data_IF_895532355800
#
_entry.id   IF_895532355800
#
_cell.length_a   1.000
_cell.length_b   1.000
_cell.length_c   1.000
_cell.angle_alpha   90.00
_cell.angle_beta   90.00
_cell.angle_gamma   90.00
#
_symmetry.space_group_name_H-M   'P 1'
#
loop_
_entity.id
_entity.type
_entity.pdbx_description
1 polymer ?
#
# COMPACT_ATOMS: atom_id res chain seq x y z
N UNK A 1 13.45 -10.60 20.86
CA UNK A 1 12.95 -9.02 21.18
C UNK A 1 12.92 -8.50 19.95
N UNK A 2 11.96 -8.31 19.65
CA UNK A 2 11.30 -7.47 18.03
C UNK A 2 10.65 -6.15 18.88
N UNK A 3 11.37 -5.49 17.99
CA UNK A 3 11.21 -3.67 18.12
C UNK A 3 9.87 -3.76 17.34
N UNK A 4 8.55 -3.49 17.51
CA UNK A 4 8.19 -2.60 16.80
C UNK A 4 7.78 -0.85 16.66
N UNK A 5 8.67 -0.77 15.56
CA UNK A 5 8.58 0.75 15.13
C UNK A 5 8.91 0.96 14.05
N UNK A 6 8.35 1.91 13.24
CA UNK A 6 7.79 2.84 13.29
C UNK A 6 6.61 3.37 11.89
N UNK A 7 5.76 3.35 12.21
CA UNK A 7 4.48 4.01 11.35
C UNK A 7 4.33 5.42 10.39
N UNK A 8 5.11 5.06 9.48
CA UNK A 8 5.35 6.41 8.98
C UNK A 8 4.05 7.61 8.94
N UNK A 9 4.28 8.63 8.89
CA UNK A 9 3.16 9.46 9.26
C UNK A 9 2.56 9.84 7.63
N UNK A 10 0.94 9.73 7.91
CA UNK A 10 0.23 10.08 6.56
C UNK A 10 0.13 11.42 6.80
N UNK A 11 1.22 12.45 6.56
CA UNK A 11 0.65 13.97 6.60
C UNK A 11 -0.17 14.03 5.41
N UNK A 12 -1.37 14.56 6.04
CA UNK A 12 -2.73 14.95 5.41
C UNK A 12 -1.97 16.23 4.91
N UNK A 13 -1.52 16.57 3.61
CA UNK A 13 -1.88 17.44 2.89
C UNK A 13 -2.90 17.73 3.15
N UNK A 14 -3.58 19.00 3.22
CA UNK A 14 -4.91 19.42 3.13
C UNK A 14 -6.00 19.26 1.89
N UNK A 15 -6.26 17.91 1.34
CA UNK A 15 -6.81 17.88 0.10
C UNK A 15 -8.59 18.09 0.80
N UNK A 16 -9.05 18.65 -0.35
CA UNK A 16 -10.71 19.20 -0.45
C UNK A 16 -11.62 17.97 0.03
N UNK A 17 -10.99 16.68 0.02
CA UNK A 17 -11.80 15.49 1.02
C UNK A 17 -11.43 15.21 2.39
N UNK A 18 -10.75 16.46 3.28
CA UNK A 18 -10.61 16.18 4.49
C UNK A 18 -11.52 16.42 5.52
N UNK A 19 -11.83 15.47 6.25
CA UNK A 19 -12.70 15.37 6.96
C UNK A 19 -12.98 16.60 8.11
N UNK A 20 -14.20 16.51 8.77
CA UNK A 20 -14.46 17.68 9.88
C UNK A 20 -14.23 16.61 11.23
N UNK A 21 -13.23 17.00 12.26
CA UNK A 21 -13.06 15.84 13.33
C UNK A 21 -14.04 16.15 14.29
N UNK A 22 -14.26 14.66 14.41
CA UNK A 22 -15.08 14.45 15.82
C UNK A 22 -14.31 14.35 17.06
N UNK A 23 -14.50 15.16 17.86
CA UNK A 23 -13.71 14.71 19.47
C UNK A 23 -14.18 13.65 20.09
N UNK A 24 -12.97 13.59 20.82
CA UNK A 24 -12.88 12.31 21.73
C UNK A 24 -13.40 11.38 22.32
N UNK A 25 -14.18 10.56 21.70
CA UNK A 25 -14.76 9.30 22.41
C UNK A 25 -14.00 8.18 22.74
N UNK A 26 -13.77 7.53 23.48
CA UNK A 26 -12.73 6.10 23.66
C UNK A 26 -13.60 5.09 22.55
N UNK A 27 -13.27 4.97 21.82
CA UNK A 27 -13.77 4.00 20.90
C UNK A 27 -13.77 2.42 21.69
N UNK A 28 -15.18 2.16 22.31
CA UNK A 28 -15.45 0.88 22.82
C UNK A 28 -15.30 -0.25 21.65
N UNK A 29 -14.98 -1.54 22.03
CA UNK A 29 -14.58 -2.30 21.35
C UNK A 29 -16.04 -2.99 21.16
N UNK A 30 -17.05 -2.63 21.87
CA UNK A 30 -18.28 -3.41 21.39
C UNK A 30 -19.08 -2.51 20.23
N UNK A 31 -18.43 -1.16 19.90
CA UNK A 31 -18.92 -0.21 19.06
C UNK A 31 -18.10 -0.33 17.74
N UNK A 32 -16.88 -1.14 17.33
CA UNK A 32 -16.13 -1.77 16.78
C UNK A 32 -16.37 -2.92 16.13
N UNK A 33 -16.88 -3.79 16.72
CA UNK A 33 -17.95 -5.50 16.50
C UNK A 33 -18.99 -4.77 15.87
N UNK A 34 -20.05 -3.80 16.68
CA UNK A 34 -20.95 -3.27 16.00
C UNK A 34 -20.76 -2.70 14.09
N UNK A 35 -20.00 -1.81 14.05
CA UNK A 35 -19.62 -1.48 13.04
C UNK A 35 -19.34 -2.48 11.77
N UNK A 36 -18.85 -3.44 12.20
CA UNK A 36 -18.30 -4.45 11.17
C UNK A 36 -19.57 -5.29 11.37
N UNK A 37 -20.12 -5.71 11.97
CA UNK A 37 -21.57 -6.62 11.72
C UNK A 37 -22.19 -5.85 10.61
N UNK A 38 -22.51 -4.44 10.32
CA UNK A 38 -23.26 -3.56 9.94
C UNK A 38 -22.69 -3.56 8.59
N UNK A 39 -21.51 -4.34 8.23
CA UNK A 39 -20.88 -3.98 7.20
C UNK A 39 -21.40 -5.62 6.05
N UNK A 40 -22.06 -5.00 5.01
CA UNK A 40 -22.74 -5.41 3.59
C UNK A 40 -22.18 -5.49 2.37
N UNK A 41 -22.22 -6.51 1.55
CA UNK A 41 -22.09 -6.69 0.04
C UNK A 41 -23.40 -5.27 -0.65
N UNK A 42 -22.76 -4.17 -0.95
CA UNK A 42 -23.81 -3.16 -1.55
C UNK A 42 -22.89 -1.97 -2.64
N UNK A 43 -23.34 -1.47 -3.49
CA UNK A 43 -23.24 -0.69 -4.40
C UNK A 43 -22.79 0.98 -4.00
N UNK A 44 -21.44 0.81 -3.60
CA UNK A 44 -20.82 1.89 -2.66
C UNK A 44 -21.28 3.40 -4.14
N UNK A 45 -21.16 4.65 -3.90
CA UNK A 45 -21.20 5.70 -4.24
C UNK A 45 -22.58 6.25 -4.74
N UNK A 46 -23.81 5.16 -4.46
CA UNK A 46 -25.43 5.78 -4.67
C UNK A 46 -25.75 6.48 -3.10
N UNK A 47 -26.57 7.46 -2.48
CA UNK A 47 -26.76 7.80 -1.80
C UNK A 47 -27.42 7.30 -0.84
N UNK A 48 -28.41 6.00 -1.33
CA UNK A 48 -28.83 5.21 -0.13
C UNK A 48 -27.74 4.47 0.42
N UNK A 49 -26.45 4.25 0.09
CA UNK A 49 -25.60 3.72 0.65
C UNK A 49 -24.61 4.71 1.20
N UNK A 50 -25.12 5.85 1.55
CA UNK A 50 -23.78 6.62 2.08
C UNK A 50 -23.85 6.35 4.04
N UNK A 51 -25.26 5.69 4.43
CA UNK A 51 -24.29 5.24 5.92
C UNK A 51 -23.33 4.16 5.88
N UNK A 52 -22.94 2.85 5.02
CA UNK A 52 -22.33 2.00 4.94
C UNK A 52 -20.93 2.74 4.53
N UNK A 53 -20.54 3.82 3.99
CA UNK A 53 -19.39 4.51 3.39
C UNK A 53 -19.19 5.07 4.98
N UNK A 54 -19.89 5.91 5.55
CA UNK A 54 -19.94 6.39 7.11
C UNK A 54 -19.20 5.28 8.42
N UNK A 55 -19.58 4.24 7.94
CA UNK A 55 -19.22 3.12 8.89
C UNK A 55 -17.80 2.53 8.68
N UNK A 56 -17.61 2.68 6.83
CA UNK A 56 -15.84 2.29 6.52
C UNK A 56 -15.14 3.52 6.83
N UNK A 57 -15.58 4.61 6.64
CA UNK A 57 -14.81 6.19 7.81
C UNK A 57 -14.64 6.12 8.67
N UNK A 58 -15.46 5.66 9.67
CA UNK A 58 -15.44 5.38 11.19
C UNK A 58 -14.39 4.47 11.13
N UNK A 59 -14.44 2.93 10.90
CA UNK A 59 -13.29 2.04 10.96
C UNK A 59 -12.25 2.10 10.96
N UNK A 60 -11.93 2.98 9.55
CA UNK A 60 -11.06 3.43 8.98
C UNK A 60 -10.16 4.03 9.97
N UNK A 61 -10.62 5.26 10.24
CA UNK A 61 -10.40 6.46 11.23
C UNK A 61 -9.63 5.70 12.65
N UNK A 62 -10.79 4.96 13.24
CA UNK A 62 -9.89 4.22 14.00
C UNK A 62 -8.85 3.12 13.82
N UNK A 63 -9.17 2.75 12.70
CA UNK A 63 -7.60 2.05 12.81
C UNK A 63 -6.23 2.78 12.20
N UNK A 64 -6.80 4.35 11.70
CA UNK A 64 -5.41 4.98 11.76
C UNK A 64 -5.04 5.84 13.09
N UNK A 65 -6.18 5.76 13.83
CA UNK A 65 -5.44 6.64 15.16
C UNK A 65 -4.29 6.01 15.86
N UNK A 66 -4.11 4.95 15.90
CA UNK A 66 -3.01 4.45 16.61
C UNK A 66 -2.01 4.07 15.65
N UNK A 67 -2.10 4.42 14.56
CA UNK A 67 -1.22 3.98 13.47
C UNK A 67 0.21 5.58 13.73
N UNK A 68 -0.76 6.70 14.46
CA UNK A 68 -0.10 7.88 14.31
C UNK A 68 0.32 8.38 16.05
N UNK A 69 -0.15 7.58 16.72
CA UNK A 69 -0.12 8.02 18.30
C UNK A 69 1.65 6.82 18.83
N UNK A 70 1.85 6.09 17.91
CA UNK A 70 2.93 5.06 17.88
C UNK A 70 4.18 5.38 17.90
N UNK A 71 4.23 7.45 17.66
CA UNK A 71 5.62 7.63 17.33
C UNK A 71 5.75 8.92 18.67
N UNK A 72 5.00 9.03 19.51
CA UNK A 72 5.24 9.63 20.67
C UNK A 72 4.93 9.11 22.12
N UNK A 73 5.27 7.84 22.00
CA UNK A 73 5.08 7.85 23.95
C UNK A 73 6.01 6.27 24.57
N UNK A 74 6.92 6.10 25.49
CA UNK A 74 7.19 5.10 25.94
C UNK A 74 6.18 4.31 26.29
N UNK A 75 6.60 3.02 26.28
CA UNK A 75 6.15 1.69 26.74
C UNK A 75 5.65 1.84 27.98
N UNK A 76 4.09 2.10 27.65
CA UNK A 76 3.13 1.44 28.95
C UNK A 76 2.25 0.17 28.66
N UNK A 77 2.52 -1.16 29.49
CA UNK A 77 1.64 -2.22 29.48
C UNK A 77 0.22 -1.49 29.74
N UNK A 78 -0.79 -2.09 28.47
CA UNK A 78 -2.25 -1.54 29.50
C UNK A 78 -2.42 -0.44 27.67
N UNK A 79 -1.98 -0.24 26.97
CA UNK A 79 -2.45 0.93 25.89
C UNK A 79 -3.69 0.14 25.19
N UNK A 80 -4.93 0.16 24.70
CA UNK A 80 -5.92 -0.05 23.93
C UNK A 80 -5.17 0.05 22.15
N UNK A 81 -4.76 -0.94 21.46
CA UNK A 81 -4.20 -0.90 20.07
C UNK A 81 -6.03 -1.01 19.32
N UNK A 82 -6.55 0.37 18.97
CA UNK A 82 -7.27 0.06 18.68
C UNK A 82 -7.58 -0.24 16.89
N UNK A 83 -6.61 -0.45 16.51
CA UNK A 83 -5.95 -0.62 15.20
C UNK A 83 -6.04 -2.36 15.41
N UNK A 84 -5.76 -3.20 16.54
CA UNK A 84 -5.41 -4.31 16.23
C UNK A 84 -6.71 -4.84 16.86
N UNK A 85 -7.67 -4.04 17.56
CA UNK A 85 -9.48 -4.61 17.75
C UNK A 85 -10.26 -4.45 16.43
N UNK A 86 -9.59 -3.20 15.61
CA UNK A 86 -10.63 -3.14 14.17
C UNK A 86 -9.95 -4.44 13.00
N UNK A 87 -8.69 -4.75 13.42
CA UNK A 87 -8.46 -6.37 12.28
C UNK A 87 -9.18 -7.32 12.93
N UNK A 88 -9.04 -7.51 14.67
CA UNK A 88 -9.77 -8.88 15.28
C UNK A 88 -10.96 -9.26 15.06
N UNK A 89 -12.02 -7.80 15.18
CA UNK A 89 -13.12 -7.95 14.87
C UNK A 89 -13.64 -8.35 13.50
N UNK A 90 -12.94 -7.55 12.41
CA UNK A 90 -12.72 -8.17 10.79
C UNK A 90 -12.72 -9.41 10.40
N UNK A 91 -11.65 -10.12 11.50
CA UNK A 91 -10.97 -11.25 11.67
C UNK A 91 -12.77 -12.50 11.52
N UNK A 92 -12.70 -11.94 13.22
CA UNK A 92 -14.09 -12.41 13.99
C UNK A 92 -15.37 -12.64 13.13
N UNK A 93 -15.25 -11.73 12.04
CA UNK A 93 -16.74 -11.46 11.87
C UNK A 93 -16.62 -12.14 10.32
N UNK A 94 -15.21 -12.53 9.83
CA UNK A 94 -15.15 -13.00 8.23
C UNK A 94 -15.60 -12.27 7.16
N UNK A 95 -14.49 -10.24 7.22
CA UNK A 95 -15.03 -10.11 6.70
C UNK A 95 -13.94 -9.51 5.54
N UNK A 96 -13.39 -9.62 5.92
CA UNK A 96 -12.03 -9.06 4.83
C UNK A 96 -12.41 -9.88 3.38
N UNK A 97 -12.74 -10.83 2.68
CA UNK A 97 -13.71 -11.38 1.90
C UNK A 97 -14.34 -9.95 1.10
N UNK A 98 -15.42 -9.52 1.88
CA UNK A 98 -16.53 -8.53 1.43
C UNK A 98 -15.34 -7.23 1.52
N UNK A 99 -14.38 -6.77 2.34
CA UNK A 99 -13.06 -5.98 1.99
C UNK A 99 -12.95 -5.30 0.98
N UNK A 100 -12.33 -6.67 0.58
CA UNK A 100 -12.08 -6.78 -0.71
C UNK A 100 -12.37 -6.80 -2.29
N UNK A 101 -13.99 -7.42 -1.98
CA UNK A 101 -14.92 -7.36 -2.93
C UNK A 101 -15.67 -5.66 -3.27
N UNK A 102 -15.65 -5.07 -1.72
CA UNK A 102 -16.21 -3.55 -2.16
C UNK A 102 -15.30 -2.89 -2.72
N UNK A 103 -13.96 -3.11 -2.22
CA UNK A 103 -12.70 -2.28 -3.31
C UNK A 103 -12.75 -2.51 -4.17
N UNK A 104 -12.76 -3.83 -4.78
CA UNK A 104 -12.46 -3.81 -6.51
C UNK A 104 -13.75 -3.25 -7.14
N UNK A 105 -15.11 -3.55 -6.26
CA UNK A 105 -16.25 -2.75 -7.51
C UNK A 105 -16.39 -1.34 -7.31
N UNK A 106 -15.43 -0.96 -6.31
CA UNK A 106 -15.80 0.56 -5.65
C UNK A 106 -14.27 1.23 -7.33
N UNK A 107 -13.24 0.96 -7.06
CA UNK A 107 -12.58 1.40 -7.62
C UNK A 107 -12.75 1.39 -9.44
N UNK A 108 -13.49 0.11 -9.73
CA UNK A 108 -13.66 -0.12 -11.63
C UNK A 108 -14.82 0.61 -11.32
N UNK A 109 -15.71 1.25 -10.15
CA UNK A 109 -16.77 1.88 -10.80
C UNK A 109 -16.33 3.59 -10.81
N UNK A 110 -15.15 3.68 -10.29
CA UNK A 110 -15.13 5.38 -10.30
C UNK A 110 -14.74 6.06 -11.39
N UNK A 111 -13.80 5.13 -12.76
CA UNK A 111 -14.24 6.13 -13.92
C UNK A 111 -15.55 6.38 -14.86
N UNK A 112 -16.45 5.83 -14.43
CA UNK A 112 -17.97 6.31 -14.76
C UNK A 112 -18.54 7.33 -14.39
N UNK A 113 -17.89 7.55 -12.86
CA UNK A 113 -19.19 8.76 -12.21
C UNK A 113 -18.31 10.21 -12.91
N UNK A 114 -19.25 10.81 -12.85
CA UNK A 114 -19.05 12.93 -13.49
C UNK A 114 -18.43 13.14 -12.00
N UNK A 115 -17.17 13.54 -12.65
CA UNK A 115 -16.61 14.78 -12.54
C UNK A 115 -16.88 15.52 -11.13
N UNK A 116 -16.29 15.70 -9.92
CA UNK A 116 -17.07 16.56 -9.16
C UNK A 116 -18.60 16.00 -8.26
N UNK A 117 -19.26 14.99 -9.26
CA UNK A 117 -19.99 14.24 -8.74
C UNK A 117 -20.35 13.82 -6.86
N UNK A 118 -21.41 13.64 -6.50
CA UNK A 118 -21.24 13.54 -5.07
C UNK A 118 -20.96 12.04 -4.62
N UNK A 119 -21.47 11.27 -5.96
CA UNK A 119 -21.09 9.87 -6.24
C UNK A 119 -19.67 9.86 -5.95
N UNK A 120 -19.01 10.38 -7.13
CA UNK A 120 -17.25 10.31 -7.37
C UNK A 120 -16.82 10.95 -5.54
N UNK A 121 -17.02 11.53 -4.78
CA UNK A 121 -16.79 11.92 -3.55
C UNK A 121 -17.16 10.72 -2.59
N UNK A 122 -17.94 10.01 -2.33
CA UNK A 122 -18.84 8.80 -2.18
C UNK A 122 -18.00 7.82 -2.18
N UNK A 123 -17.51 7.40 -3.27
CA UNK A 123 -16.95 6.56 -4.03
C UNK A 123 -15.20 6.77 -3.65
N UNK A 124 -14.61 7.90 -3.55
CA UNK A 124 -13.41 8.06 -3.43
C UNK A 124 -13.18 8.40 -1.71
N UNK A 125 -14.35 8.44 -0.99
CA UNK A 125 -14.40 8.18 0.68
C UNK A 125 -14.05 6.55 0.70
N UNK A 126 -15.25 6.03 0.20
CA UNK A 126 -14.82 4.56 0.58
C UNK A 126 -13.49 4.35 -0.12
N UNK A 127 -13.10 4.08 -1.12
CA UNK A 127 -11.86 3.69 -1.81
C UNK A 127 -10.65 3.99 -0.99
N UNK A 128 -10.71 5.02 0.10
CA UNK A 128 -9.63 5.37 1.40
C UNK A 128 -10.16 4.21 2.28
N UNK A 129 -10.82 4.49 2.71
CA UNK A 129 -11.37 3.38 3.62
C UNK A 129 -11.13 2.53 3.66
N UNK A 130 -11.58 1.85 2.44
CA UNK A 130 -11.08 -0.10 2.39
C UNK A 130 -9.74 0.20 2.34
N UNK A 131 -8.73 0.77 1.53
CA UNK A 131 -7.56 0.61 1.02
C UNK A 131 -6.83 0.93 2.96
N UNK A 132 -7.37 1.79 3.88
CA UNK A 132 -7.05 1.58 4.86
C UNK A 132 -6.66 0.35 5.80
N UNK A 133 -8.55 -0.22 5.47
CA UNK A 133 -8.39 -1.25 6.49
C UNK A 133 -7.61 -2.66 5.73
N UNK A 134 -7.61 -2.86 4.50
CA UNK A 134 -6.42 -3.85 3.65
C UNK A 134 -5.26 -3.28 4.12
N UNK A 135 -4.72 -2.19 3.62
CA UNK A 135 -3.74 -2.05 4.81
C UNK A 135 -2.90 -2.58 5.91
N UNK A 136 -3.98 -2.28 7.01
CA UNK A 136 -4.07 -2.69 8.41
C UNK A 136 -4.37 -4.03 8.63
N UNK A 137 -5.03 -4.74 7.63
CA UNK A 137 -5.36 -6.24 7.80
C UNK A 137 -3.93 -6.86 7.42
N UNK A 138 -3.49 -6.43 6.29
CA UNK A 138 -2.13 -7.02 5.67
C UNK A 138 -1.00 -6.78 6.48
N UNK A 139 -1.22 -6.13 7.82
CA UNK A 139 0.17 -5.91 8.66
C UNK A 139 0.47 -7.08 9.38
N UNK A 140 -0.27 -7.64 9.41
CA UNK A 140 0.05 -8.61 10.49
C UNK A 140 0.48 -10.16 9.77
N UNK A 141 1.33 -11.09 9.77
CA UNK A 141 1.71 -12.57 9.36
C UNK A 141 0.23 -13.16 9.36
N UNK A 142 -0.45 -13.16 10.91
CA UNK A 142 -1.07 -14.33 10.79
C UNK A 142 -2.71 -13.59 10.51
N UNK A 143 -2.82 -12.60 9.86
CA UNK A 143 -3.81 -12.26 9.57
C UNK A 143 -4.11 -12.29 8.28
N UNK A 144 -2.83 -12.16 7.52
CA UNK A 144 -2.53 -12.02 6.31
C UNK A 144 -2.83 -13.43 5.93
N UNK A 145 -2.32 -14.05 6.57
CA UNK A 145 -2.31 -16.10 6.02
C UNK A 145 -3.52 -15.86 5.89
N UNK A 146 -5.04 -15.35 6.33
CA UNK A 146 -6.20 -15.50 5.83
C UNK A 146 -6.67 -15.37 4.73
N UNK A 147 -6.02 -13.61 3.73
CA UNK A 147 -6.64 -13.30 2.58
C UNK A 147 -6.60 -14.52 1.56
N UNK A 148 -7.66 -14.20 0.52
CA UNK A 148 -7.10 -14.93 -0.97
C UNK A 148 -6.42 -13.87 -1.30
N UNK A 149 -4.92 -14.47 -1.67
CA UNK A 149 -3.85 -13.93 -2.15
C UNK A 149 -4.20 -13.62 -3.81
N UNK A 150 -5.20 -14.46 -4.13
CA UNK A 150 -5.40 -13.80 -5.96
C UNK A 150 -6.46 -12.86 -5.60
N UNK A 151 -6.91 -12.32 -5.13
CA UNK A 151 -7.96 -11.64 -4.78
C UNK A 151 -7.34 -10.57 -4.56
N UNK A 152 -6.24 -10.38 -3.40
CA UNK A 152 -6.03 -9.15 -2.77
C UNK A 152 -4.35 -8.59 -4.12
N UNK A 153 -4.16 -9.24 -4.61
CA UNK A 153 -3.43 -8.65 -5.59
C UNK A 153 -4.13 -8.37 -6.71
N UNK A 154 -5.03 -8.74 -7.29
CA UNK A 154 -6.24 -8.57 -8.64
C UNK A 154 -6.95 -6.86 -7.89
N UNK A 155 -7.81 -6.78 -6.71
CA UNK A 155 -7.82 -5.75 -6.55
C UNK A 155 -6.76 -4.47 -6.52
N UNK A 156 -5.90 -4.96 -5.53
CA UNK A 156 -4.67 -3.87 -5.55
C UNK A 156 -4.04 -2.84 -6.86
N UNK A 157 -4.29 -4.18 -8.17
CA UNK A 157 -4.09 -3.61 -8.97
C UNK A 157 -5.03 -2.43 -9.85
N UNK A 158 -5.89 -2.61 -8.93
CA UNK A 158 -7.14 -1.72 -9.84
C UNK A 158 -6.65 -0.30 -9.37
N UNK A 159 -5.92 -0.28 -8.28
CA UNK A 159 -5.24 1.25 -7.92
C UNK A 159 -4.21 2.13 -9.21
N UNK A 160 -3.93 1.35 -9.95
CA UNK A 160 -4.09 2.09 -11.17
C UNK A 160 -4.75 2.70 -12.34
N UNK A 161 -5.97 2.39 -11.93
CA UNK A 161 -7.22 3.34 -12.23
C UNK A 161 -7.67 4.66 -12.12
N UNK A 162 -6.96 4.80 -10.27
CA UNK A 162 -7.37 5.80 -9.87
C UNK A 162 -6.12 6.56 -10.62
N UNK A 163 -4.82 6.33 -10.61
CA UNK A 163 -3.36 7.12 -10.87
C UNK A 163 -3.79 7.84 -12.49
N UNK A 164 -3.97 6.90 -13.47
CA UNK A 164 -4.35 7.20 -14.61
C UNK A 164 -5.70 7.97 -14.87
N UNK A 165 -6.53 8.21 -14.26
CA UNK A 165 -7.24 9.24 -13.94
C UNK A 165 -7.15 10.39 -13.39
N UNK A 166 -5.88 10.23 -12.57
CA UNK A 166 -5.52 11.49 -12.03
C UNK A 166 -4.50 12.33 -13.23
N UNK A 167 -4.35 11.87 -14.75
CA UNK A 167 -3.55 12.26 -15.27
C UNK A 167 -4.40 13.26 -16.45
N UNK A 168 -5.91 12.52 -16.17
CA UNK A 168 -7.05 13.70 -17.49
C UNK A 168 -7.56 14.57 -16.35
N UNK A 169 -7.97 14.10 -15.14
CA UNK A 169 -8.10 15.00 -14.25
C UNK A 169 -7.29 15.33 -12.72
N UNK A 170 -6.86 16.18 -12.58
CA UNK A 170 -5.81 17.00 -11.71
C UNK A 170 -6.53 16.84 -10.12
N UNK A 171 -7.92 17.41 -10.30
CA UNK A 171 -8.50 17.16 -8.80
C UNK A 171 -8.44 16.20 -8.19
N UNK A 172 -7.92 15.09 -8.86
CA UNK A 172 -7.81 13.83 -7.92
C UNK A 172 -6.92 13.20 -7.69
N UNK A 173 -5.49 14.31 -7.68
CA UNK A 173 -3.82 14.20 -7.70
C UNK A 173 -3.46 13.44 -6.00
N UNK A 174 -4.05 14.46 -5.11
CA UNK A 174 -4.13 13.94 -4.16
C UNK A 174 -4.43 12.70 -3.47
N UNK A 175 -5.81 12.58 -4.24
CA UNK A 175 -6.00 11.34 -3.93
C UNK A 175 -5.68 10.09 -4.63
N UNK A 176 -4.70 10.40 -5.90
CA UNK A 176 -4.22 9.18 -6.11
C UNK A 176 -2.77 8.87 -5.97
N UNK A 177 -2.25 9.68 -4.64
CA UNK A 177 -1.74 9.99 -4.46
C UNK A 177 -1.33 9.22 -2.99
N UNK A 178 -2.76 9.35 -2.15
CA UNK A 178 -2.72 8.37 -1.51
C UNK A 178 -3.46 7.44 -1.42
N UNK A 179 -3.79 6.89 -2.64
CA UNK A 179 -3.90 5.47 -3.11
C UNK A 179 -2.84 4.83 -3.37
N UNK A 180 -1.56 5.19 -4.23
CA UNK A 180 -0.44 4.76 -4.49
C UNK A 180 0.24 4.43 -3.25
N UNK A 181 0.12 5.06 -2.41
CA UNK A 181 0.95 5.02 -0.95
C UNK A 181 0.70 4.27 -0.28
N UNK A 182 -0.96 3.80 -0.37
CA UNK A 182 -1.69 2.56 0.60
C UNK A 182 -1.19 1.05 -0.18
N UNK A 183 -1.02 1.37 -1.56
CA UNK A 183 -1.01 0.31 -2.47
C UNK A 183 0.77 -0.21 -1.78
N UNK A 184 1.40 0.87 -2.14
CA UNK A 184 2.97 0.33 -1.73
C UNK A 184 3.09 -0.11 -0.51
N UNK A 185 2.34 0.45 0.39
CA UNK A 185 2.28 -0.77 1.96
C UNK A 185 1.98 -1.78 1.99
N UNK A 186 0.65 -1.87 1.06
CA UNK A 186 0.48 -3.20 0.44
C UNK A 186 0.77 -4.39 0.28
N UNK A 187 1.53 -4.08 -0.73
CA UNK A 187 2.66 -4.79 -1.07
C UNK A 187 3.90 -5.14 -0.62
N UNK A 188 4.65 -4.05 -0.12
CA UNK A 188 5.36 -3.96 1.37
C UNK A 188 5.26 -4.99 1.97
N UNK A 189 4.20 -4.69 2.52
CA UNK A 189 3.50 -5.98 3.22
C UNK A 189 3.32 -7.42 2.94
N UNK A 190 2.75 -7.55 1.88
CA UNK A 190 2.77 -9.31 1.36
C UNK A 190 4.53 -9.68 0.88
N UNK A 191 5.17 -8.67 0.74
CA UNK A 191 6.63 -9.32 0.42
C UNK A 191 7.21 -9.24 1.35
N UNK A 192 7.28 -8.78 2.52
CA UNK A 192 7.95 -9.20 4.14
C UNK A 192 7.11 -10.20 4.75
N UNK A 193 5.91 -10.57 3.97
CA UNK A 193 5.75 -11.89 4.90
C UNK A 193 5.80 -12.74 3.79
N UNK A 194 6.20 -13.10 2.57
CA UNK A 194 6.59 -14.02 1.73
C UNK A 194 7.69 -14.63 2.30
N UNK A 195 9.02 -14.27 3.04
CA UNK A 195 10.04 -14.66 3.77
C UNK A 195 9.57 -15.89 4.95
N UNK A 196 8.55 -15.25 5.05
CA UNK A 196 8.25 -16.12 6.15
C UNK A 196 7.65 -16.89 7.07
N UNK A 197 7.18 -17.23 5.56
CA UNK A 197 5.81 -18.36 4.64
C UNK A 197 6.72 -19.83 5.00
N UNK A 198 5.51 -20.94 4.82
CA UNK A 198 6.12 -22.19 3.86
C UNK A 198 6.52 -21.55 3.12
N UNK A 199 7.56 -22.88 2.39
CA UNK A 199 8.01 -22.24 0.53
C UNK A 199 6.96 -22.43 -0.42
N UNK A 200 6.05 -23.29 -0.33
CA UNK A 200 4.99 -23.31 -1.12
C UNK A 200 4.03 -22.24 -1.76
N UNK A 201 4.30 -21.17 0.08
CA UNK A 201 2.81 -20.11 -0.21
C UNK A 201 3.96 -18.91 -0.37
N UNK A 202 5.08 -19.16 -0.08
CA UNK A 202 6.17 -17.91 -0.25
C UNK A 202 6.18 -18.14 -1.77
N UNK A 203 6.35 -19.03 -2.36
CA UNK A 203 6.30 -19.35 -4.44
C UNK A 203 5.17 -18.45 -4.90
N UNK A 204 4.00 -19.19 -4.35
CA UNK A 204 3.07 -18.48 -4.86
C UNK A 204 2.99 -17.22 -4.46
N UNK A 205 3.03 -16.56 -3.20
CA UNK A 205 2.91 -14.63 -3.33
C UNK A 205 4.12 -13.89 -4.22
N UNK A 206 5.18 -14.58 -4.36
CA UNK A 206 5.99 -13.96 -5.43
C UNK A 206 5.86 -14.36 -6.78
N UNK A 207 5.15 -15.36 -7.14
CA UNK A 207 4.35 -14.99 -8.63
C UNK A 207 3.29 -14.30 -9.12
N UNK A 208 2.27 -14.47 -7.71
CA UNK A 208 1.49 -13.37 -7.67
C UNK A 208 2.15 -11.73 -7.72
N UNK A 209 3.05 -11.10 -7.17
CA UNK A 209 3.74 -9.81 -7.09
C UNK A 209 4.38 -10.13 -8.43
N UNK A 210 5.04 -10.96 -9.46
CA UNK A 210 5.41 -10.65 -10.65
C UNK A 210 4.26 -10.55 -11.61
N UNK A 211 3.21 -11.54 -11.64
CA UNK A 211 2.12 -11.79 -12.58
C UNK A 211 1.13 -10.21 -12.18
N UNK A 212 0.97 -9.54 -11.49
CA UNK A 212 0.64 -8.82 -11.15
C UNK A 212 1.01 -7.23 -11.48
N UNK A 213 2.43 -7.73 -11.35
CA UNK A 213 3.39 -6.47 -12.23
C UNK A 213 3.84 -5.13 -10.82
N UNK A 214 3.61 -6.20 -9.51
CA UNK A 214 3.41 -5.24 -8.41
C UNK A 214 4.91 -4.12 -8.65
N UNK A 215 6.10 -4.74 -8.77
CA UNK A 215 7.58 -3.93 -8.76
C UNK A 215 7.26 -2.72 -10.04
N UNK A 216 6.90 -2.90 -11.11
CA UNK A 216 6.69 -2.17 -12.76
C UNK A 216 5.62 -1.09 -12.65
N UNK A 217 4.31 -1.51 -11.20
CA UNK A 217 3.80 -0.28 -11.45
C UNK A 217 4.21 0.36 -9.97
N UNK A 218 4.55 0.11 -8.57
CA UNK A 218 4.97 0.33 -7.50
C UNK A 218 6.31 1.48 -8.02
N UNK A 219 7.31 1.13 -9.25
CA UNK A 219 8.27 2.82 -10.12
C UNK A 219 7.55 3.30 -10.58
N UNK A 220 6.96 2.79 -11.47
CA UNK A 220 5.80 3.82 -12.28
C UNK A 220 5.09 5.02 -11.61
N UNK A 221 4.55 4.42 -10.18
CA UNK A 221 4.25 5.19 -9.71
C UNK A 221 4.96 6.78 -9.10
N UNK A 222 6.30 5.83 -8.80
CA UNK A 222 7.05 7.09 -8.06
C UNK A 222 7.36 8.39 -8.99
N UNK A 223 7.70 7.87 -10.39
CA UNK A 223 7.86 8.84 -11.55
C UNK A 223 7.07 9.55 -12.08
N UNK A 224 5.47 9.25 -11.86
CA UNK A 224 4.29 9.41 -12.10
C UNK A 224 4.36 11.47 -11.67
N UNK A 225 4.00 12.01 -12.34
CA UNK A 225 4.15 13.49 -11.97
C UNK A 225 2.81 14.05 -11.60
N UNK A 226 1.61 12.90 -11.63
CA UNK A 226 0.61 13.43 -10.96
C UNK A 226 0.37 12.36 -9.32
N UNK A 227 1.37 11.82 -8.89
CA UNK A 227 1.49 11.28 -7.59
C UNK A 227 2.50 11.61 -7.18
N UNK A 228 1.96 11.85 -5.71
CA UNK A 228 2.86 12.85 -4.89
C UNK A 228 3.56 11.60 -3.43
N UNK A 229 4.92 10.94 -3.60
CA UNK A 229 5.02 10.02 -2.83
C UNK A 229 5.88 11.02 -1.80
N UNK A 230 5.41 11.26 -0.41
CA UNK A 230 6.07 11.31 0.99
C UNK A 230 7.03 10.04 1.10
N UNK A 231 8.22 10.89 1.56
CA UNK A 231 9.88 10.16 1.86
C UNK A 231 9.44 8.98 2.94
N UNK A 232 8.48 8.62 3.41
CA UNK A 232 8.29 7.38 4.31
C UNK A 232 7.88 6.58 3.30
N UNK A 233 7.42 6.92 2.33
CA UNK A 233 6.48 5.88 1.66
C UNK A 233 7.90 5.45 -0.04
N UNK A 234 8.31 6.32 0.04
CA UNK A 234 9.96 6.49 -0.89
C UNK A 234 10.78 5.31 -0.38
N UNK A 235 11.09 5.39 1.19
CA UNK A 235 11.64 4.62 1.47
C UNK A 235 11.02 3.02 2.08
N UNK A 236 9.64 2.94 2.07
CA UNK A 236 8.72 2.10 2.40
C UNK A 236 8.80 0.94 0.68
N UNK A 237 8.68 2.01 -0.64
CA UNK A 237 9.32 1.12 -1.55
C UNK A 237 10.94 0.65 -1.80
N UNK A 238 11.88 1.45 -1.11
CA UNK A 238 12.84 0.62 -0.94
C UNK A 238 12.97 -0.03 -0.21
N UNK A 239 12.51 -0.29 0.87
CA UNK A 239 12.37 -1.48 1.57
C UNK A 239 11.74 -2.91 1.08
N UNK A 240 10.36 -2.39 0.44
CA UNK A 240 9.88 -3.57 -0.91
C UNK A 240 10.66 -4.13 -1.80
N UNK A 241 11.78 -3.37 -2.51
CA UNK A 241 12.70 -3.86 -3.38
C UNK A 241 13.54 -4.66 -2.66
N UNK A 242 14.27 -4.59 -1.31
CA UNK A 242 15.27 -5.08 -0.71
C UNK A 242 14.59 -6.33 -0.32
N UNK A 243 13.78 -6.19 0.32
CA UNK A 243 12.97 -7.50 0.53
C UNK A 243 12.75 -8.49 -0.62
N UNK A 244 12.18 -8.04 -1.73
CA UNK A 244 12.63 -8.90 -2.50
C UNK A 244 13.58 -9.60 -3.15
N UNK A 245 14.93 -8.87 -3.15
CA UNK A 245 16.05 -8.90 -3.48
C UNK A 245 16.83 -9.41 -2.34
N UNK A 246 16.22 -9.86 -1.49
CA UNK A 246 16.71 -11.02 -0.52
C UNK A 246 16.05 -12.40 -0.54
N UNK A 247 15.52 -12.27 -1.35
CA UNK A 247 14.29 -13.90 -1.15
C UNK A 247 15.53 -14.53 -2.44
N UNK A 248 15.85 -15.34 -2.47
CA UNK A 248 16.04 -16.49 -3.57
C UNK A 248 15.12 -16.72 -4.61
N UNK A 249 14.09 -17.37 -3.77
CA UNK A 249 12.72 -17.41 -4.98
C UNK A 249 12.44 -16.01 -5.55
N UNK A 250 12.42 -15.30 -5.33
CA UNK A 250 12.20 -14.12 -6.18
C UNK A 250 13.16 -13.51 -7.20
N UNK A 251 15.09 -13.96 -6.90
CA UNK A 251 16.01 -13.35 -7.42
C UNK A 251 16.08 -14.69 -9.08
N UNK A 252 15.60 -15.58 -8.59
CA UNK A 252 15.04 -17.14 -9.68
C UNK A 252 14.27 -16.57 -10.94
N UNK A 253 13.32 -15.37 -10.38
CA UNK A 253 12.32 -14.96 -11.43
C UNK A 253 12.77 -13.48 -11.48
N UNK A 254 14.06 -12.95 -11.31
CA UNK A 254 14.27 -11.93 -11.86
C UNK A 254 13.85 -10.83 -13.11
N UNK A 255 14.47 -12.24 -13.86
CA UNK A 255 14.35 -11.87 -15.15
C UNK A 255 13.01 -11.56 -16.21
N UNK A 256 11.69 -12.25 -15.27
CA UNK A 256 10.24 -11.48 -15.72
C UNK A 256 10.21 -10.49 -15.14
N UNK A 257 10.49 -10.17 -13.81
CA UNK A 257 10.26 -9.08 -12.88
C UNK A 257 11.11 -7.87 -13.90
N UNK A 258 11.98 -7.75 -14.21
CA UNK A 258 12.66 -6.77 -14.51
C UNK A 258 12.88 -7.38 -16.11
N UNK A 259 12.23 -6.51 -16.39
CA UNK A 259 12.02 -6.37 -18.12
C UNK A 259 13.11 -4.80 -18.41
N UNK A 260 13.31 -4.60 -19.81
CA UNK A 260 14.14 -3.41 -20.43
C UNK A 260 13.33 -2.46 -19.27
N UNK A 261 11.67 -2.10 -19.57
CA UNK A 261 11.20 -0.74 -19.04
C UNK A 261 11.33 -0.51 -17.43
N UNK A 262 11.44 -1.64 -16.59
CA UNK A 262 10.99 -1.93 -15.18
C UNK A 262 12.90 -1.99 -14.77
N UNK A 263 13.32 -2.42 -15.63
CA UNK A 263 14.74 -1.85 -14.75
C UNK A 263 15.48 -0.35 -15.31
N UNK A 264 14.55 -0.21 -16.73
CA UNK A 264 15.58 1.74 -16.31
C UNK A 264 14.60 2.51 -15.27
N UNK A 265 13.42 1.68 -15.03
CA UNK A 265 12.57 2.77 -13.61
C UNK A 265 13.61 2.57 -12.13
N UNK A 266 13.88 1.35 -11.98
CA UNK A 266 14.61 0.61 -10.35
C UNK A 266 16.19 1.74 -10.99
N UNK A 267 16.79 1.85 -11.85
CA UNK A 267 18.12 2.39 -11.82
C UNK A 267 17.78 3.81 -11.65
N UNK A 268 16.48 4.53 -12.24
CA UNK A 268 16.45 5.94 -11.73
C UNK A 268 16.15 5.71 -10.44
N UNK A 269 15.74 5.28 -9.92
CA UNK A 269 14.88 5.55 -8.70
C UNK A 269 15.73 5.13 -7.65
N UNK A 270 16.81 3.92 -7.78
CA UNK A 270 17.97 3.84 -7.04
C UNK A 270 19.19 4.88 -7.00
N UNK A 271 19.29 5.85 -8.39
CA UNK A 271 20.37 6.61 -8.41
C UNK A 271 19.43 7.94 -7.59
N UNK A 272 18.27 8.05 -7.51
CA UNK A 272 17.91 9.66 -7.07
C UNK A 272 17.68 9.40 -5.50
N UNK A 273 17.23 8.08 -5.16
CA UNK A 273 16.90 7.83 -3.91
C UNK A 273 17.71 7.05 -2.79
N UNK A 274 18.52 6.16 -3.70
CA UNK A 274 19.28 5.38 -2.78
C UNK A 274 20.43 5.40 -2.57
N UNK A 275 20.85 5.91 -3.88
CA UNK A 275 22.72 5.82 -3.71
C UNK A 275 23.13 6.84 -2.78
N UNK A 276 22.32 7.88 -2.27
CA UNK A 276 22.51 9.00 -1.28
C UNK A 276 22.07 8.01 0.55
N UNK A 277 20.62 7.46 0.53
CA UNK A 277 20.42 7.04 1.35
C UNK A 277 21.66 6.30 1.90
N UNK A 278 22.12 5.28 1.37
CA UNK A 278 22.98 4.22 1.44
C UNK A 278 24.56 5.12 1.83
N UNK A 279 24.50 6.19 2.11
CA UNK A 279 25.79 6.98 2.80
C UNK A 279 25.60 6.36 4.31
N UNK A 280 24.49 6.54 5.22
CA UNK A 280 24.41 6.73 6.29
C UNK A 280 24.35 5.28 6.52
N UNK A 281 24.97 4.91 7.58
CA UNK A 281 25.12 3.31 7.84
C UNK A 281 24.13 2.63 8.22
N UNK A 282 22.74 3.47 8.90
CA UNK A 282 21.86 2.73 9.62
C UNK A 282 20.81 2.43 8.24
N UNK A 283 20.55 3.24 7.45
CA UNK A 283 20.18 2.86 6.06
C UNK A 283 20.54 1.92 4.92
N UNK A 284 22.00 1.64 5.13
CA UNK A 284 22.89 1.17 4.30
C UNK A 284 22.31 -0.30 4.86
N UNK A 285 22.21 -0.77 6.05
CA UNK A 285 22.25 -2.19 6.49
C UNK A 285 21.08 -2.53 5.81
N UNK A 286 20.01 -1.75 5.64
CA UNK A 286 18.59 -1.82 4.99
C UNK A 286 18.53 -2.12 3.70
N UNK A 287 19.04 -1.38 3.17
CA UNK A 287 18.79 -1.22 1.25
C UNK A 287 20.10 -1.97 1.02
N UNK A 288 20.95 -2.39 1.56
CA UNK A 288 22.61 -2.70 0.82
C UNK A 288 21.54 -4.53 -0.23
N UNK A 289 20.80 -4.98 0.57
CA UNK A 289 20.21 -6.19 -0.47
C UNK A 289 20.13 -5.22 -2.17
N UNK A 290 20.10 -4.19 -2.31
CA UNK A 290 19.25 -3.91 -3.46
C UNK A 290 20.31 -3.83 -4.51
N UNK A 291 21.34 -3.79 -4.09
CA UNK A 291 22.66 -3.98 -5.19
C UNK A 291 22.80 -4.98 -5.79
N UNK A 292 22.23 -6.05 -5.41
CA UNK A 292 22.11 -7.51 -6.24
C UNK A 292 20.85 -7.35 -7.21
N UNK A 293 20.04 -6.29 -7.19
CA UNK A 293 19.20 -6.05 -8.47
C UNK A 293 20.02 -5.15 -9.20
N UNK A 294 20.79 -4.38 -9.02
CA UNK A 294 21.68 -3.72 -9.87
C UNK A 294 22.95 -4.74 -10.41
N UNK A 295 23.72 -5.60 -9.56
CA UNK A 295 24.26 -6.34 -10.41
C UNK A 295 23.49 -7.39 -11.28
N UNK A 296 22.50 -7.76 -11.27
CA UNK A 296 21.53 -8.51 -12.06
C UNK A 296 21.23 -7.57 -13.29
N UNK A 297 20.72 -6.48 -12.95
CA UNK A 297 20.54 -5.52 -14.06
C UNK A 297 21.97 -5.08 -15.00
N UNK A 298 23.34 -5.08 -14.23
CA UNK A 298 24.15 -4.82 -15.22
C UNK A 298 24.78 -6.09 -16.35
N UNK A 299 24.20 -7.16 -15.34
CA UNK A 299 24.55 -8.69 -15.71
C UNK A 299 23.58 -9.30 -17.39
N UNK A 300 22.38 -9.02 -16.92
CA UNK A 300 21.34 -9.56 -17.88
C UNK A 300 20.25 -8.15 -19.18
N UNK A 301 21.09 -6.70 -18.60
CA UNK A 301 20.30 -6.41 -19.48
C UNK A 301 21.30 -5.15 -19.43
N UNK A 302 22.84 -5.48 -19.97
CA UNK A 302 23.83 -4.49 -20.34
C UNK A 302 23.27 -3.11 -21.67
N UNK A 303 22.35 -3.19 -22.06
CA UNK A 303 22.17 -1.85 -22.79
C UNK A 303 20.98 -1.23 -22.24
N UNK A 304 20.23 -1.56 -20.96
CA UNK A 304 19.80 -0.36 -19.91
C UNK A 304 20.72 0.22 -18.80
N UNK A 305 21.86 -0.40 -18.77
CA UNK A 305 22.82 -0.13 -17.80
C UNK A 305 23.91 1.01 -18.61
N UNK A 306 24.32 0.73 -19.70
CA UNK A 306 25.30 1.35 -20.65
C UNK A 306 24.63 2.60 -20.74
N UNK A 307 22.84 2.79 -21.38
CA UNK A 307 22.25 3.80 -21.66
C UNK A 307 21.90 4.72 -20.70
N UNK A 308 22.13 4.20 -18.88
CA UNK A 308 22.19 5.16 -17.98
C UNK A 308 23.38 5.56 -17.98
N UNK A 309 24.55 4.74 -17.95
CA UNK A 309 25.62 5.98 -17.55
C UNK A 309 26.26 6.54 -18.72
N UNK A 310 25.25 6.44 -20.00
CA UNK A 310 25.99 7.23 -20.92
C UNK A 310 25.17 9.20 -20.49
N UNK A 311 23.92 9.25 -20.07
CA UNK A 311 23.38 9.76 -19.19
C UNK A 311 24.19 11.17 -17.96
N UNK A 312 24.79 10.03 -17.02
CA UNK A 312 25.81 10.66 -16.12
C UNK A 312 27.10 11.37 -16.49
N UNK A 313 27.56 11.11 -18.07
CA UNK A 313 28.61 11.69 -18.33
C UNK A 313 28.25 12.90 -19.30
N UNK A 314 26.62 13.19 -19.36
CA UNK A 314 26.67 15.04 -20.07
C UNK A 314 26.17 16.01 -19.62
#
# INVERSE_FOLDING_TARGET
MQKRRKVGNLNQSVSTYAEQSTQDGECSKERIEQLVDRLKSCELGLPRHSEQVMVLQELAQIAAKDQEIAASTNNSDGVFDSSEHVVQAIVANSKIGLILELLGDTLRKLPTMPAESNSRVLLCSAIKSLLILVKCCSDTRDVFEIFNYQSFFAVLSYVSIVTELAKLDSSIGDFASLCATLYIYCIYNAARHADHMQMGVSDKLLKLIDSHRCVTTALSLYIDSNVNLSNDCIITLAEFLAVLAESEIFLDHAETCFDRDTSALFLQFYDKEIKGAMQNQEERQKLLSLEEIVSFIKRERPDVWSARTAKDNQ
#
